data_IF_887376432838
#
_entry.id   IF_887376432838
#
_cell.length_a   1.000
_cell.length_b   1.000
_cell.length_c   1.000
_cell.angle_alpha   90.00
_cell.angle_beta   90.00
_cell.angle_gamma   90.00
#
_symmetry.space_group_name_H-M   'P 1'
#
loop_
_entity.id
_entity.type
_entity.pdbx_description
1 polymer ?
#
# COMPACT_ATOMS: atom_id res chain seq x y z
N UNK A 1 17.79 -1.91 -12.45
CA UNK A 1 17.65 -1.93 -11.13
C UNK A 1 16.57 -2.98 -10.27
N UNK A 2 17.18 -3.77 -9.26
CA UNK A 2 15.65 -4.51 -9.22
C UNK A 2 14.68 -3.65 -8.24
N UNK A 3 12.86 -4.47 -8.11
CA UNK A 3 12.94 -3.30 -7.42
C UNK A 3 12.93 -3.38 -5.69
N UNK A 4 14.08 -4.34 -5.16
CA UNK A 4 14.83 -4.03 -3.77
C UNK A 4 15.63 -3.05 -3.85
N UNK A 5 16.14 -2.68 -5.12
CA UNK A 5 17.57 -1.52 -4.77
C UNK A 5 16.45 -0.57 -4.88
N UNK A 6 15.39 -0.39 -4.81
CA UNK A 6 14.13 1.64 -4.90
C UNK A 6 14.29 1.14 -3.50
N UNK A 7 13.59 -0.24 -2.98
CA UNK A 7 12.72 0.00 -2.08
C UNK A 7 13.60 0.65 -0.48
N UNK A 8 12.85 1.51 0.15
CA UNK A 8 13.86 2.16 1.41
C UNK A 8 13.17 0.59 2.65
N UNK A 9 14.02 0.11 3.05
CA UNK A 9 13.54 -0.91 4.65
C UNK A 9 13.26 -0.08 5.79
N UNK A 10 12.25 -0.35 6.62
CA UNK A 10 12.51 -0.01 7.93
C UNK A 10 11.98 -1.02 9.11
N UNK A 11 12.44 -1.12 9.65
CA UNK A 11 12.69 -1.61 11.01
C UNK A 11 11.36 -1.74 11.93
N UNK A 12 11.22 -0.85 11.98
CA UNK A 12 9.57 -0.35 12.70
C UNK A 12 8.77 0.49 12.38
N UNK A 13 7.50 0.89 12.76
CA UNK A 13 6.65 2.20 12.37
C UNK A 13 6.76 3.19 12.32
N UNK A 14 7.55 3.87 13.53
CA UNK A 14 7.82 4.72 13.84
C UNK A 14 9.09 5.35 13.17
N UNK A 15 9.92 4.62 12.51
CA UNK A 15 10.91 4.57 12.05
C UNK A 15 10.42 5.02 10.32
N UNK A 16 9.69 4.27 9.78
CA UNK A 16 8.88 5.00 8.34
C UNK A 16 7.74 6.14 8.72
N UNK A 17 7.14 6.80 9.97
CA UNK A 17 6.73 8.02 10.20
C UNK A 17 7.63 8.81 10.10
N UNK A 18 8.51 8.73 10.44
CA UNK A 18 10.23 9.30 10.50
C UNK A 18 10.19 10.20 9.47
N UNK A 19 10.41 9.06 8.13
CA UNK A 19 10.54 8.90 6.64
C UNK A 19 9.85 9.67 6.16
N UNK A 20 8.14 9.77 6.77
CA UNK A 20 7.29 10.00 5.91
C UNK A 20 6.94 11.91 6.21
N UNK A 21 7.68 12.14 7.43
CA UNK A 21 7.53 13.60 8.06
C UNK A 21 8.64 14.64 7.26
N UNK A 22 9.78 13.58 7.13
CA UNK A 22 10.60 14.20 5.72
C UNK A 22 10.45 14.62 4.92
N UNK A 23 9.34 13.28 3.97
CA UNK A 23 9.83 13.42 2.49
C UNK A 23 8.31 14.67 2.48
N UNK A 24 7.07 14.76 3.49
CA UNK A 24 6.80 15.95 3.42
C UNK A 24 7.14 17.15 3.11
N UNK A 25 8.12 17.88 4.00
CA UNK A 25 8.72 18.61 3.77
C UNK A 25 10.35 18.97 3.21
N UNK A 26 10.26 17.79 1.89
CA UNK A 26 11.48 17.60 1.04
C UNK A 26 11.33 18.52 -0.20
N UNK A 27 12.74 19.11 -0.75
CA UNK A 27 12.54 20.35 -1.30
C UNK A 27 13.00 19.82 -3.13
N UNK A 28 13.13 18.20 -2.96
CA UNK A 28 13.10 17.60 -3.94
C UNK A 28 11.67 17.62 -4.97
N UNK A 29 12.26 17.65 -6.14
CA UNK A 29 11.20 18.56 -7.38
C UNK A 29 10.98 17.27 -7.65
N UNK A 30 10.97 15.78 -8.31
CA UNK A 30 10.52 14.82 -8.47
C UNK A 30 9.63 14.26 -7.43
N UNK A 31 10.43 13.82 -6.62
CA UNK A 31 9.35 13.46 -5.26
C UNK A 31 8.00 14.84 -4.84
N UNK A 32 8.49 15.95 -4.92
CA UNK A 32 7.34 16.41 -4.75
C UNK A 32 6.21 16.86 -5.36
N UNK A 33 6.37 16.56 -7.13
CA UNK A 33 6.03 16.31 -8.52
C UNK A 33 5.02 14.99 -8.46
N UNK A 34 4.84 14.05 -8.00
CA UNK A 34 4.17 12.69 -8.08
C UNK A 34 4.24 12.12 -6.28
N UNK A 35 2.59 12.44 -6.23
CA UNK A 35 2.26 12.38 -4.80
C UNK A 35 1.87 11.01 -4.20
N UNK A 36 2.05 10.10 -5.20
CA UNK A 36 1.94 8.26 -4.59
C UNK A 36 2.91 7.98 -4.12
N UNK A 37 2.79 7.29 -2.62
CA UNK A 37 3.58 6.82 -2.16
C UNK A 37 3.46 5.37 -1.86
N UNK A 38 4.17 3.78 -2.21
CA UNK A 38 3.61 2.87 -2.11
C UNK A 38 4.54 2.35 -0.38
N UNK A 39 3.62 1.88 0.31
CA UNK A 39 4.17 0.79 1.93
C UNK A 39 4.15 -0.43 1.54
N UNK A 40 4.63 -1.09 1.07
CA UNK A 40 4.91 -2.80 1.39
C UNK A 40 4.75 -3.16 3.11
N UNK A 41 3.47 -4.19 3.17
CA UNK A 41 3.62 -4.51 4.52
C UNK A 41 3.91 -6.21 4.32
N UNK A 42 3.63 -6.92 5.50
CA UNK A 42 3.93 -8.31 5.04
C UNK A 42 2.34 -8.86 6.17
N UNK A 43 2.07 -7.82 7.39
CA UNK A 43 1.46 -8.42 8.24
C UNK A 43 -0.14 -7.28 7.66
N UNK A 44 -1.47 -8.07 8.81
CA UNK A 44 -2.28 -7.06 8.16
C UNK A 44 -2.14 -6.41 10.32
N UNK A 45 -2.01 -6.68 10.96
CA UNK A 45 -1.50 -5.99 12.26
C UNK A 45 -1.00 -5.04 11.97
N UNK A 46 0.31 -4.78 11.43
CA UNK A 46 1.23 -4.12 10.42
C UNK A 46 0.23 -3.04 9.82
N UNK A 47 -0.10 -2.90 8.90
CA UNK A 47 -1.13 -2.48 8.48
C UNK A 47 -2.33 -1.45 9.40
N UNK A 48 -2.96 -2.21 10.70
CA UNK A 48 -3.82 -1.68 11.03
C UNK A 48 -2.47 -0.72 12.22
N UNK A 49 -1.73 -0.86 12.70
CA UNK A 49 -1.25 0.13 13.29
C UNK A 49 -0.79 0.98 12.41
N UNK A 50 -0.15 1.45 10.89
CA UNK A 50 0.06 2.25 10.25
C UNK A 50 -1.14 2.71 10.04
N UNK A 51 -1.76 2.64 9.78
CA UNK A 51 -3.38 3.32 9.21
C UNK A 51 -3.83 4.22 10.80
N UNK A 52 -3.85 3.67 11.80
CA UNK A 52 -3.36 4.50 12.78
C UNK A 52 -2.68 5.47 13.85
N UNK A 53 -1.34 4.92 13.26
CA UNK A 53 -0.27 6.06 13.25
C UNK A 53 -0.63 7.40 12.35
N UNK A 54 -0.53 6.93 10.60
CA UNK A 54 -1.17 8.30 10.24
C UNK A 54 -2.08 9.28 10.44
N UNK A 55 -2.93 8.45 10.91
CA UNK A 55 -4.52 9.29 11.39
C UNK A 55 -3.92 10.22 12.60
N UNK A 56 -2.94 9.36 13.42
CA UNK A 56 -2.31 10.41 14.34
C UNK A 56 -1.44 11.80 14.23
N UNK A 57 -0.69 11.64 13.18
CA UNK A 57 0.35 12.56 12.56
C UNK A 57 -1.04 13.55 11.51
N UNK A 58 -2.26 13.15 11.43
CA UNK A 58 -3.32 14.28 10.62
C UNK A 58 -3.34 13.79 8.82
N UNK A 59 -2.86 12.72 8.55
CA UNK A 59 -3.13 12.24 7.39
C UNK A 59 -4.49 11.22 7.71
N UNK A 60 -5.46 11.81 6.54
CA UNK A 60 -7.00 11.26 6.50
C UNK A 60 -6.73 9.82 5.77
N UNK A 61 -7.88 9.28 6.35
CA UNK A 61 -7.94 7.89 6.09
C UNK A 61 -9.65 8.11 5.01
N UNK A 62 -8.97 7.74 3.73
CA UNK A 62 -10.26 7.75 2.70
C UNK A 62 -10.64 5.91 1.97
N UNK A 63 -11.59 5.90 2.84
CA UNK A 63 -12.54 4.28 2.97
C UNK A 63 -12.83 4.00 1.58
N UNK A 64 -12.63 3.11 1.05
CA UNK A 64 -13.03 2.65 -0.48
C UNK A 64 -14.34 2.35 -0.72
N UNK A 65 -14.71 1.61 0.68
CA UNK A 65 -16.04 1.18 1.07
C UNK A 65 -17.54 2.73 0.85
N UNK A 66 -16.60 3.61 0.64
CA UNK A 66 -17.70 5.03 0.33
C UNK A 66 -17.98 5.21 -0.97
N UNK A 67 -17.24 4.71 -2.07
CA UNK A 67 -17.55 4.57 -3.62
C UNK A 67 -17.63 3.25 -3.81
N UNK A 68 -18.71 2.42 -3.29
CA UNK A 68 -19.16 1.50 -3.98
C UNK A 68 -20.47 2.12 -4.67
N UNK A 69 -20.67 1.24 -5.84
CA UNK A 69 -21.80 1.51 -5.97
C UNK A 69 -23.12 0.93 -5.86
N UNK A 70 -23.09 -0.66 -4.84
CA UNK A 70 -23.76 -0.59 -3.90
C UNK A 70 -22.92 -1.80 -2.99
N UNK A 71 -23.59 -2.32 -2.31
CA UNK A 71 -23.21 -3.23 -0.88
C UNK A 71 -22.13 -4.29 -1.44
N UNK A 72 -22.50 -4.84 -2.63
CA UNK A 72 -22.01 -5.85 -2.79
C UNK A 72 -21.14 -5.46 -4.49
N UNK A 73 -21.16 -4.22 -4.80
CA UNK A 73 -20.10 -3.54 -5.65
C UNK A 73 -19.10 -3.76 -5.44
N UNK A 74 -18.20 -3.66 -6.56
CA UNK A 74 -16.89 -3.16 -6.71
C UNK A 74 -16.47 -2.03 -7.46
N UNK A 75 -15.23 -1.64 -6.88
CA UNK A 75 -15.12 -0.23 -7.69
C UNK A 75 -13.69 -0.36 -9.10
N UNK A 76 -14.08 0.21 -10.18
CA UNK A 76 -13.52 -0.06 -11.38
C UNK A 76 -12.38 0.32 -11.32
N UNK A 77 -10.87 0.09 -12.16
CA UNK A 77 -9.44 0.56 -12.22
C UNK A 77 -9.39 2.58 -12.17
N UNK A 78 -10.87 2.87 -13.41
CA UNK A 78 -10.72 3.93 -13.77
C UNK A 78 -11.59 4.64 -12.34
N UNK A 79 -12.60 4.13 -11.36
CA UNK A 79 -13.00 4.94 -10.46
C UNK A 79 -11.67 4.78 -9.32
N UNK A 80 -10.92 3.89 -9.13
CA UNK A 80 -9.56 3.65 -8.67
C UNK A 80 -9.06 4.97 -8.55
N UNK A 81 -8.95 5.22 -10.10
CA UNK A 81 -7.70 5.97 -10.66
C UNK A 81 -8.30 7.55 -10.17
N UNK A 82 -9.76 7.64 -10.94
CA UNK A 82 -10.23 9.02 -10.41
C UNK A 82 -10.45 9.58 -9.12
N UNK A 83 -10.27 8.45 -8.11
CA UNK A 83 -10.19 8.93 -6.52
C UNK A 83 -8.96 9.38 -6.02
N UNK A 84 -7.92 8.51 -6.43
CA UNK A 84 -6.54 8.90 -6.33
C UNK A 84 -6.26 10.38 -6.58
N UNK A 85 -6.66 10.29 -8.04
CA UNK A 85 -6.64 12.03 -8.76
C UNK A 85 -6.67 13.13 -8.07
N UNK A 86 -8.57 12.63 -7.68
CA UNK A 86 -8.74 13.67 -6.79
C UNK A 86 -8.97 14.50 -5.40
N UNK A 87 -8.44 13.29 -4.62
CA UNK A 87 -7.89 13.76 -3.12
C UNK A 87 -6.43 15.01 -2.70
N UNK A 88 -7.24 15.77 -2.63
CA UNK A 88 -6.58 16.74 -2.46
C UNK A 88 -5.99 17.23 -1.15
N UNK A 89 -5.66 16.44 -0.33
CA UNK A 89 -4.77 16.13 0.75
C UNK A 89 -4.47 14.90 0.91
N UNK A 90 -3.22 15.28 1.91
CA UNK A 90 -2.39 13.92 2.36
C UNK A 90 -3.47 12.50 3.03
N UNK A 91 -3.25 11.52 2.13
CA UNK A 91 -4.23 10.64 2.54
C UNK A 91 -3.96 9.36 2.71
N UNK A 92 -4.38 8.31 3.15
CA UNK A 92 -3.88 6.90 3.16
C UNK A 92 -5.39 6.51 2.64
N UNK A 93 -5.35 5.50 1.31
CA UNK A 93 -6.80 4.72 0.77
C UNK A 93 -6.35 3.22 1.38
N UNK A 94 -7.43 3.45 2.13
CA UNK A 94 -7.73 1.92 2.55
C UNK A 94 -8.70 1.05 2.12
N UNK A 95 -9.45 0.19 1.95
CA UNK A 95 -8.44 -0.70 1.30
C UNK A 95 -7.78 -0.90 -0.05
N UNK A 96 -6.41 -0.89 0.00
CA UNK A 96 -6.07 -0.43 -1.51
C UNK A 96 -5.63 -1.84 -1.91
N UNK A 97 -5.25 -2.62 -1.21
CA UNK A 97 -4.23 -3.82 -1.55
C UNK A 97 -5.39 -5.03 -2.14
N UNK A 98 -6.82 -5.04 -1.78
CA UNK A 98 -7.78 -5.83 -1.48
C UNK A 98 -8.34 -5.45 -3.03
N UNK A 99 -8.35 -4.33 -3.50
CA UNK A 99 -8.92 -3.99 -4.99
C UNK A 99 -7.80 -4.72 -6.13
N UNK A 100 -6.62 -4.08 -5.79
CA UNK A 100 -5.63 -4.48 -7.01
C UNK A 100 -4.99 -5.54 -6.91
N UNK A 101 -4.90 -6.39 -5.89
CA UNK A 101 -4.39 -7.65 -5.92
C UNK A 101 -5.12 -8.81 -7.15
N UNK A 102 -6.14 -8.61 -7.12
CA UNK A 102 -7.53 -8.93 -8.16
C UNK A 102 -7.26 -8.55 -9.57
N UNK A 103 -6.75 -7.80 -10.04
CA UNK A 103 -6.29 -7.48 -11.16
C UNK A 103 -5.78 -8.34 -12.23
N UNK A 104 -5.94 -8.65 -13.33
CA UNK A 104 -5.52 -9.35 -14.21
C UNK A 104 -3.96 -8.86 -14.76
N UNK A 105 -3.33 -9.57 -15.37
CA UNK A 105 -1.57 -9.21 -15.38
C UNK A 105 -1.37 -7.61 -16.01
N UNK A 106 -2.75 -7.71 -17.25
CA UNK A 106 -2.48 -6.69 -18.13
C UNK A 106 -3.13 -5.19 -17.17
N UNK A 107 -4.41 -5.94 -16.63
CA UNK A 107 -4.64 -4.32 -16.04
C UNK A 107 -3.71 -3.71 -14.60
N UNK A 108 -2.93 -4.74 -14.10
CA UNK A 108 -2.15 -4.32 -12.83
C UNK A 108 -0.91 -3.70 -13.49
N UNK A 109 -0.54 -4.07 -14.77
CA UNK A 109 0.17 -2.99 -15.26
C UNK A 109 0.08 -2.09 -15.78
N UNK A 110 -1.25 -1.75 -16.40
CA UNK A 110 -1.84 -0.46 -17.03
C UNK A 110 -2.01 0.24 -15.50
N UNK A 111 -2.72 0.40 -14.83
CA UNK A 111 -2.80 0.57 -13.54
C UNK A 111 -2.25 1.39 -12.62
N UNK A 112 -0.87 0.52 -12.38
CA UNK A 112 0.31 0.95 -11.81
C UNK A 112 1.27 2.24 -12.74
N UNK A 113 1.04 1.77 -13.97
CA UNK A 113 1.56 3.19 -15.00
C UNK A 113 0.76 4.44 -14.64
N UNK A 114 -0.47 3.76 -14.91
CA UNK A 114 -1.10 5.38 -14.83
C UNK A 114 -1.67 5.83 -13.34
N UNK A 115 -1.32 5.41 -12.32
CA UNK A 115 -1.41 5.45 -10.84
C UNK A 115 0.03 6.43 -11.08
N UNK A 116 0.85 5.73 -10.80
CA UNK A 116 2.22 6.49 -10.43
C UNK A 116 2.91 7.57 -11.18
N UNK A 117 2.08 7.92 -12.46
CA UNK A 117 2.34 9.04 -13.58
C UNK A 117 1.69 10.23 -12.86
N UNK A 118 0.45 9.98 -11.87
CA UNK A 118 -0.40 10.86 -11.27
C UNK A 118 0.59 12.34 -10.75
N UNK A 119 0.16 13.49 -11.07
CA UNK A 119 1.57 14.68 -10.68
C UNK A 119 0.29 15.29 -10.21
N UNK A 120 1.15 16.18 -9.42
CA UNK A 120 0.41 17.20 -8.28
C UNK A 120 0.06 18.48 -8.97
N UNK A 121 -0.97 19.24 -8.92
CA UNK A 121 -1.30 20.19 -9.64
C UNK A 121 -0.67 21.88 -8.70
N UNK A 122 -1.05 22.19 -7.72
CA UNK A 122 -0.75 23.34 -7.03
C UNK A 122 0.03 22.93 -5.26
N UNK A 123 -0.49 21.93 -5.12
CA UNK A 123 0.05 21.27 -3.70
C UNK A 123 0.50 19.91 -3.57
N UNK A 124 1.70 19.97 -2.45
CA UNK A 124 2.71 18.49 -2.82
C UNK A 124 1.93 18.01 -1.84
N UNK A 125 0.79 17.46 -1.79
CA UNK A 125 -0.07 16.29 -1.12
C UNK A 125 0.58 15.02 -1.22
N UNK A 126 0.59 13.89 -0.19
CA UNK A 126 0.52 12.85 -0.72
C UNK A 126 -0.26 11.92 -0.48
N UNK A 127 -0.22 10.79 -1.28
CA UNK A 127 -1.46 9.80 -1.01
C UNK A 127 -0.44 8.36 -0.75
N UNK A 128 -0.52 8.08 0.51
CA UNK A 128 -0.09 6.58 0.63
C UNK A 128 -0.96 5.41 0.28
N UNK A 129 -0.49 4.49 -0.23
CA UNK A 129 -0.80 2.95 -0.74
C UNK A 129 -0.96 2.25 -0.14
N UNK A 130 -1.23 1.75 0.77
CA UNK A 130 -0.72 0.55 1.78
C UNK A 130 -0.82 -1.00 0.71
N UNK A 131 0.09 -1.38 1.10
CA UNK A 131 0.12 -2.53 -0.26
C UNK A 131 0.50 -3.95 0.95
N UNK A 132 -0.23 -4.70 1.06
CA UNK A 132 -0.34 -6.49 1.74
C UNK A 132 -0.23 -6.90 0.82
N UNK A 133 1.18 -8.01 0.89
CA UNK A 133 1.18 -9.25 -0.17
C UNK A 133 1.13 -8.74 -1.28
N UNK A 134 1.46 -7.76 -2.04
CA UNK A 134 1.83 -7.59 -3.80
C UNK A 134 3.05 -6.92 -3.91
N UNK A 135 4.19 -6.74 -2.78
CA UNK A 135 5.48 -6.57 -3.37
C UNK A 135 5.97 -7.44 -4.22
N UNK A 136 5.98 -8.87 -4.15
CA UNK A 136 6.60 -9.40 -5.24
C UNK A 136 5.72 -9.43 -6.93
N UNK A 137 4.70 -9.72 -6.60
CA UNK A 137 3.61 -9.04 -8.02
C UNK A 137 4.24 -7.73 -8.54
N UNK A 138 4.48 -6.90 -7.75
CA UNK A 138 4.54 -5.77 -8.18
C UNK A 138 6.29 -5.08 -8.81
N UNK A 139 6.92 -6.41 -8.18
CA UNK A 139 8.33 -5.99 -8.68
C UNK A 139 8.42 -7.28 -9.91
N UNK A 140 7.63 -8.66 -9.82
CA UNK A 140 7.86 -9.01 -11.12
C UNK A 140 6.97 -8.52 -12.57
N UNK A 141 5.77 -8.60 -12.10
CA UNK A 141 4.56 -7.86 -13.15
C UNK A 141 5.03 -6.45 -13.84
N UNK A 142 5.33 -5.19 -13.15
CA UNK A 142 4.76 -4.20 -13.20
C UNK A 142 6.71 -3.63 -13.16
N UNK A 143 7.67 -3.44 -11.94
CA UNK A 143 8.66 -2.74 -11.86
C UNK A 143 9.35 -3.19 -12.72
N UNK A 144 9.77 -4.24 -13.52
CA UNK A 144 10.75 -4.62 -14.57
C UNK A 144 10.42 -3.94 -15.77
N UNK A 145 9.26 -3.46 -16.04
CA UNK A 145 9.20 -2.75 -17.49
C UNK A 145 9.03 -1.24 -17.27
N UNK A 146 8.68 -1.16 -16.04
CA UNK A 146 8.23 0.51 -15.88
C UNK A 146 9.52 1.21 -16.00
N UNK A 147 9.50 2.42 -17.18
CA UNK A 147 10.51 2.80 -17.28
C UNK A 147 10.85 4.30 -16.90
N UNK A 148 10.22 4.88 -16.33
CA UNK A 148 9.78 5.94 -14.73
C UNK A 148 10.72 5.32 -13.47
N UNK A 149 11.24 4.43 -13.19
CA UNK A 149 11.81 4.03 -12.53
C UNK A 149 12.54 4.95 -11.25
N UNK A 150 13.41 5.44 -11.94
CA UNK A 150 14.78 6.07 -11.41
C UNK A 150 13.96 7.52 -10.76
N UNK A 151 13.29 8.30 -11.38
CA UNK A 151 12.26 9.39 -11.37
C UNK A 151 11.06 8.97 -10.85
N UNK A 152 10.51 8.24 -10.05
CA UNK A 152 9.25 7.85 -9.26
C UNK A 152 9.71 8.47 -8.20
N UNK A 153 8.77 8.55 -6.91
CA UNK A 153 8.45 8.45 -5.81
C UNK A 153 9.12 7.01 -5.19
N UNK A 154 9.99 7.70 -3.91
CA UNK A 154 10.57 6.41 -2.64
C UNK A 154 9.37 5.97 -2.66
N UNK A 155 9.48 3.79 -2.76
CA UNK A 155 8.86 3.34 -2.31
C UNK A 155 9.66 2.33 -0.68
N UNK A 156 8.45 2.44 0.39
CA UNK A 156 8.88 1.67 1.54
C UNK A 156 8.30 0.63 1.84
N UNK A 157 9.10 -0.45 2.69
CA UNK A 157 8.80 -1.18 3.65
C UNK A 157 9.11 -1.45 4.97
N UNK A 158 8.26 -2.44 5.66
CA UNK A 158 8.65 -2.76 6.44
C UNK A 158 8.87 -4.24 7.05
N UNK A 159 10.38 -4.23 7.18
CA UNK A 159 11.21 -5.76 6.84
C UNK A 159 11.15 -6.32 8.03
N UNK A 160 11.14 -6.01 9.19
CA UNK A 160 11.42 -6.69 10.58
C UNK A 160 9.86 -6.48 11.42
N UNK A 161 9.14 -7.53 10.78
CA UNK A 161 7.83 -7.94 11.53
C UNK A 161 8.38 -9.08 12.29
N UNK A 162 8.56 -8.37 13.63
CA UNK A 162 9.05 -9.36 14.51
C UNK A 162 7.74 -10.59 14.61
N UNK A 163 8.02 -11.89 14.25
CA UNK A 163 7.01 -12.99 14.13
C UNK A 163 6.43 -13.28 15.20
N UNK A 164 5.17 -13.17 15.06
CA UNK A 164 4.34 -13.58 16.01
C UNK A 164 4.89 -14.98 16.07
N UNK A 165 5.41 -15.50 17.04
CA UNK A 165 5.50 -16.85 16.94
C UNK A 165 4.54 -18.02 16.80
N UNK A 166 3.65 -18.15 15.91
CA UNK A 166 2.72 -18.92 16.19
C UNK A 166 3.58 -20.70 16.80
N UNK A 167 2.61 -20.73 17.72
CA UNK A 167 3.13 -22.27 18.35
C UNK A 167 2.41 -23.10 17.90
N UNK A 168 2.67 -23.93 16.93
CA UNK A 168 1.98 -25.04 16.14
C UNK A 168 2.13 -26.24 17.09
N UNK A 169 1.18 -26.38 17.57
CA UNK A 169 0.89 -27.93 18.38
C UNK A 169 0.59 -28.99 17.12
N UNK A 170 1.39 -29.86 17.43
CA UNK A 170 1.03 -30.69 16.55
C UNK A 170 1.09 -32.33 17.43
N UNK A 171 -0.44 -32.94 17.49
CA UNK A 171 -0.60 -34.44 17.94
C UNK A 171 -0.45 -35.66 17.38
N UNK A 172 -0.14 -36.46 17.50
CA UNK A 172 -0.41 -37.43 16.80
C UNK A 172 -1.66 -38.63 17.27
N UNK A 173 -2.42 -37.45 18.10
CA UNK A 173 -3.70 -38.18 18.58
C UNK A 173 -4.83 -38.07 17.27
N UNK A 174 -6.00 -38.77 16.61
CA UNK A 174 -6.84 -38.50 15.54
C UNK A 174 -7.53 -37.93 16.90
N UNK A 175 -8.58 -36.59 16.71
CA UNK A 175 -9.41 -35.69 17.45
C UNK A 175 -10.72 -36.85 16.95
N UNK A 176 -11.20 -37.17 17.68
CA UNK A 176 -12.30 -38.38 17.20
C UNK A 176 -13.68 -37.59 18.19
N UNK A 177 -13.34 -36.80 18.73
CA UNK A 177 -14.53 -35.56 19.01
C UNK A 177 -14.79 -34.96 17.67
N UNK A 178 -16.34 -34.86 17.70
CA UNK A 178 -17.43 -34.35 17.01
C UNK A 178 -17.13 -33.06 18.22
N UNK A 179 -17.50 -31.83 16.94
CA UNK A 179 -17.64 -30.49 18.23
C UNK A 179 -19.43 -30.49 17.90
N UNK A 180 -19.62 -31.05 18.64
CA UNK A 180 -20.74 -30.72 18.75
C UNK A 180 -21.54 -29.43 19.02
N UNK A 181 -21.53 -28.50 17.99
CA UNK A 181 -22.76 -27.50 18.16
C UNK A 181 -22.09 -25.88 18.31
N UNK A 182 -22.11 -25.36 17.38
CA UNK A 182 -22.34 -24.07 17.42
C UNK A 182 -23.50 -23.50 16.94
#
# INVERSE_FOLDING_TARGET
MKLAEKIKEFESIEGLISEINSDKVTNDILSRRYPVRLIFLQRFETFRMLIERLSSIGIENYHLERDLPHQDGWITKDTLISIVKNLSKDTAVVPFSEIVRFYSKEDFKNFFNQLLLIENTELSRRIYLPLIGVEERFGKEFFQDFTRKDESAPYWKISRETPNSIKVYLTSQKITKKIDNY
#
